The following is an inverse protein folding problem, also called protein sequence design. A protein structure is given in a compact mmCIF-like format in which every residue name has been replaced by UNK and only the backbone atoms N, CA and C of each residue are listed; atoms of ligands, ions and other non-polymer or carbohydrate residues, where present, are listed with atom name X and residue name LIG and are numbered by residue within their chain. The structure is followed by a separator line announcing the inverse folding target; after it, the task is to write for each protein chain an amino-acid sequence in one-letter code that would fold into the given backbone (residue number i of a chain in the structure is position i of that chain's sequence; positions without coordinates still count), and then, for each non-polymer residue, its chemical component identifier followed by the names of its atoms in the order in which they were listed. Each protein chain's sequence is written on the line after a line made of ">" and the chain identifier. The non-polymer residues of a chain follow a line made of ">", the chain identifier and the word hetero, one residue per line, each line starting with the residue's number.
data_IF_141487487573
#
_entry.id   IF_141487487573
#
_cell.length_a   1.000
_cell.length_b   1.000
_cell.length_c   1.000
_cell.angle_alpha   90.00
_cell.angle_beta   90.00
_cell.angle_gamma   90.00
#
_symmetry.space_group_name_H-M   'P 1'
#
loop_
_entity.id
_entity.type
_entity.pdbx_description
1 polymer ?
#
# COMPACT_ATOMS: atom_id res chain seq x y z
N UNK A 1 -9.07 5.85 -23.29
CA UNK A 1 -9.18 6.75 -23.84
C UNK A 1 -9.98 7.68 -23.14
N UNK A 2 -9.63 8.91 -23.19
CA UNK A 2 -10.63 10.05 -23.28
C UNK A 2 -10.48 10.97 -24.29
N UNK A 3 -11.52 11.95 -24.57
CA UNK A 3 -12.15 12.59 -25.17
C UNK A 3 -11.75 12.22 -26.87
N UNK A 4 -11.37 12.66 -28.24
CA UNK A 4 -11.45 12.39 -29.13
C UNK A 4 -10.79 10.54 -30.16
N UNK A 5 -9.86 10.56 -28.82
CA UNK A 5 -9.53 9.17 -28.85
C UNK A 5 -9.74 8.24 -28.65
N UNK A 6 -11.40 8.21 -27.57
CA UNK A 6 -11.94 7.28 -27.33
C UNK A 6 -12.94 6.88 -27.77
N UNK A 7 -13.07 5.71 -28.83
CA UNK A 7 -13.86 5.03 -29.40
C UNK A 7 -15.24 5.08 -28.72
N UNK A 8 -16.02 5.68 -28.88
CA UNK A 8 -17.30 5.51 -27.90
C UNK A 8 -19.01 4.73 -28.04
N UNK A 9 -18.64 4.61 -29.86
CA UNK A 9 -19.72 3.74 -30.92
C UNK A 9 -20.93 5.19 -30.75
N UNK A 10 -20.88 5.87 -30.59
CA UNK A 10 -22.18 7.25 -30.40
C UNK A 10 -21.87 7.85 -32.39
N UNK A 11 -20.68 7.98 -33.15
CA UNK A 11 -20.46 8.46 -34.39
C UNK A 11 -20.09 7.16 -35.02
N UNK A 12 -20.72 7.87 -36.44
CA UNK A 12 -20.00 6.60 -37.57
C UNK A 12 -18.84 7.37 -38.17
N UNK A 13 -18.78 7.35 -39.68
CA UNK A 13 -18.00 7.75 -40.13
C UNK A 13 -17.37 9.15 -40.11
N UNK A 14 -18.57 10.10 -39.87
CA UNK A 14 -18.48 11.92 -40.30
C UNK A 14 -19.56 12.48 -38.98
N UNK A 15 -18.84 12.79 -37.95
CA UNK A 15 -19.66 13.87 -37.11
C UNK A 15 -19.18 15.37 -37.33
N UNK A 16 -20.42 16.32 -36.66
CA UNK A 16 -20.34 17.34 -36.30
C UNK A 16 -19.10 17.52 -35.66
N UNK A 17 -18.37 18.66 -36.42
CA UNK A 17 -17.47 19.56 -35.00
C UNK A 17 -17.63 19.98 -33.81
N UNK A 18 -19.00 20.66 -33.91
CA UNK A 18 -19.82 20.82 -32.24
C UNK A 18 -20.06 20.37 -31.68
N UNK A 19 -20.63 18.83 -31.98
CA UNK A 19 -20.85 17.44 -31.15
C UNK A 19 -19.49 16.60 -30.73
N UNK A 20 -18.54 17.17 -31.31
CA UNK A 20 -17.45 16.40 -30.91
C UNK A 20 -16.77 17.28 -29.58
N UNK A 21 -17.34 18.45 -29.17
CA UNK A 21 -16.62 19.22 -28.11
C UNK A 21 -17.70 18.81 -26.90
N UNK A 22 -19.07 19.30 -27.10
CA UNK A 22 -20.19 18.91 -26.81
C UNK A 22 -19.94 17.28 -25.75
N UNK A 23 -19.65 16.46 -26.64
CA UNK A 23 -19.00 14.83 -26.31
C UNK A 23 -17.87 14.64 -25.74
N UNK A 24 -16.96 15.43 -26.20
CA UNK A 24 -15.65 14.99 -25.24
C UNK A 24 -15.90 15.77 -23.69
N UNK A 25 -16.85 16.96 -23.54
CA UNK A 25 -17.00 17.30 -22.28
C UNK A 25 -17.91 16.14 -21.49
N UNK A 26 -19.17 16.05 -21.93
CA UNK A 26 -20.13 15.04 -21.57
C UNK A 26 -19.17 13.86 -21.27
N UNK A 27 -18.42 13.26 -22.22
CA UNK A 27 -17.53 11.72 -21.96
C UNK A 27 -16.46 11.87 -20.72
N UNK A 28 -15.84 13.01 -20.80
CA UNK A 28 -14.66 13.27 -19.55
C UNK A 28 -15.28 13.62 -18.30
N UNK A 29 -16.41 14.48 -18.33
CA UNK A 29 -17.18 14.65 -16.99
C UNK A 29 -17.67 13.17 -16.51
N UNK A 30 -18.09 12.16 -17.34
CA UNK A 30 -18.73 10.57 -17.37
C UNK A 30 -17.40 9.96 -16.50
N UNK A 31 -16.40 10.02 -17.40
CA UNK A 31 -15.34 9.99 -16.99
C UNK A 31 -14.53 10.00 -15.45
N UNK A 32 -14.22 11.55 -15.17
CA UNK A 32 -14.26 12.03 -14.03
C UNK A 32 -14.81 11.11 -12.77
N UNK A 33 -16.15 11.43 -12.97
CA UNK A 33 -17.21 10.99 -11.84
C UNK A 33 -16.89 9.42 -11.72
N UNK A 34 -16.38 8.63 -12.66
CA UNK A 34 -16.04 7.05 -12.60
C UNK A 34 -15.09 6.62 -12.06
N UNK A 35 -13.88 7.36 -12.22
CA UNK A 35 -12.83 7.11 -11.73
C UNK A 35 -12.96 8.00 -10.42
N UNK A 36 -13.61 9.09 -9.84
CA UNK A 36 -13.51 9.18 -8.09
C UNK A 36 -14.67 8.58 -7.71
N UNK A 37 -15.69 7.49 -8.12
CA UNK A 37 -16.21 6.75 -7.71
C UNK A 37 -15.20 5.03 -7.54
N UNK A 38 -14.47 4.54 -8.81
CA UNK A 38 -13.65 4.09 -8.44
C UNK A 38 -12.20 3.75 -7.23
N UNK A 39 -11.93 5.17 -7.10
CA UNK A 39 -10.71 5.89 -6.21
C UNK A 39 -11.53 5.69 -5.14
N UNK A 40 -12.95 6.04 -4.49
CA UNK A 40 -13.36 5.54 -3.44
C UNK A 40 -13.58 3.87 -3.25
N UNK A 41 -13.61 3.56 -4.02
CA UNK A 41 -14.08 1.76 -3.96
C UNK A 41 -12.71 0.72 -4.00
N UNK A 42 -11.61 1.66 -4.55
CA UNK A 42 -10.19 1.36 -4.46
C UNK A 42 -9.72 1.78 -3.08
N UNK A 43 -10.30 2.50 -1.95
CA UNK A 43 -9.47 3.06 -0.90
C UNK A 43 -9.67 1.84 -0.29
N UNK A 44 -9.47 0.83 -0.41
CA UNK A 44 -8.94 -0.80 -0.34
C UNK A 44 -7.51 -1.18 -0.04
N UNK A 45 -6.87 -1.03 -1.40
CA UNK A 45 -5.57 -1.02 -2.18
C UNK A 45 -4.79 0.55 -2.10
N UNK A 46 -3.81 0.16 -1.52
CA UNK A 46 -2.59 1.09 -1.55
C UNK A 46 -2.06 1.13 -2.89
N UNK A 47 -1.51 0.23 -3.37
CA UNK A 47 -1.27 0.48 -4.94
C UNK A 47 -2.16 -0.68 -5.93
N UNK A 48 -2.44 -0.13 -7.03
CA UNK A 48 -2.60 -1.10 -8.06
C UNK A 48 -1.17 -2.55 -8.24
N UNK A 49 -2.18 -3.68 -8.79
CA UNK A 49 -1.21 -4.54 -9.03
C UNK A 49 0.38 -4.36 -10.10
N UNK A 50 0.12 -3.14 -11.05
CA UNK A 50 1.03 -2.43 -11.68
C UNK A 50 2.12 -1.82 -10.96
N UNK A 51 1.27 -0.82 -10.39
CA UNK A 51 2.45 -0.07 -9.58
C UNK A 51 3.53 -1.25 -8.59
N UNK A 52 2.67 -2.23 -7.96
CA UNK A 52 3.26 -2.91 -7.35
C UNK A 52 4.70 -3.75 -7.70
N UNK A 53 4.31 -4.40 -8.97
CA UNK A 53 5.46 -5.02 -9.99
C UNK A 53 6.54 -3.73 -9.71
N UNK A 54 5.93 -2.83 -10.95
CA UNK A 54 7.41 -1.78 -11.35
C UNK A 54 8.14 -1.03 -10.48
N UNK A 55 7.26 -0.79 -9.75
CA UNK A 55 7.60 0.40 -8.48
C UNK A 55 8.10 0.21 -6.90
N UNK A 56 7.28 -0.84 -6.39
CA UNK A 56 6.98 -1.63 -5.21
C UNK A 56 8.05 -2.83 -4.91
N UNK A 57 7.63 -3.33 -5.48
CA UNK A 57 8.21 -5.28 -5.46
C UNK A 57 10.12 -4.91 -5.50
N UNK A 58 10.45 -3.72 -6.49
CA UNK A 58 11.87 -3.77 -6.62
C UNK A 58 12.77 -3.43 -5.27
N UNK A 59 11.82 -2.63 -4.54
CA UNK A 59 12.03 -2.00 -3.60
C UNK A 59 11.92 -2.58 -2.34
N UNK A 60 10.93 -3.50 -2.32
CA UNK A 60 11.09 -4.50 -1.07
C UNK A 60 11.89 -5.47 -1.03
N UNK A 61 12.43 -5.80 -2.50
CA UNK A 61 13.52 -7.46 -3.05
C UNK A 61 14.63 -6.55 -2.58
N UNK A 62 15.05 -4.83 -2.99
CA UNK A 62 16.53 -4.69 -2.08
C UNK A 62 16.53 -4.91 -0.31
N UNK A 63 15.27 -4.19 -0.15
CA UNK A 63 15.63 -4.42 1.07
C UNK A 63 15.75 -5.45 1.96
N UNK A 64 14.52 -6.89 1.36
CA UNK A 64 15.09 -8.03 1.84
C UNK A 64 16.33 -8.84 1.64
N UNK A 65 16.78 -8.11 0.04
CA UNK A 65 18.70 -8.57 0.20
C UNK A 65 19.45 -7.85 0.90
N UNK A 66 18.99 -6.46 1.57
CA UNK A 66 19.91 -6.06 2.36
C UNK A 66 19.73 -6.75 4.35
N UNK A 67 18.65 -7.32 3.89
CA UNK A 67 18.36 -8.12 5.28
C UNK A 67 18.79 -9.12 5.18
N UNK A 68 18.81 -9.91 4.30
CA UNK A 68 19.46 -11.32 3.84
C UNK A 68 20.36 -11.63 3.11
N UNK A 69 21.67 -11.11 3.99
CA UNK A 69 22.94 -11.02 2.75
C UNK A 69 23.66 -12.69 2.96
N UNK A 70 23.33 -13.21 3.44
CA UNK A 70 23.39 -14.92 2.93
C UNK A 70 22.56 -15.60 4.04
N UNK A 71 22.65 -16.70 4.09
CA UNK A 71 21.75 -18.11 4.74
C UNK A 71 21.43 -17.30 5.91
N UNK A 72 19.73 -17.51 6.08
CA UNK A 72 19.92 -17.68 8.04
C UNK A 72 20.40 -18.55 8.94
N UNK A 73 21.53 -18.30 8.93
CA UNK A 73 21.93 -18.86 10.02
C UNK A 73 21.47 -19.90 11.19
N UNK A 74 20.38 -18.93 11.45
CA UNK A 74 20.03 -19.05 12.74
C UNK A 74 18.85 -19.90 12.73
N UNK A 75 17.72 -19.90 12.21
CA UNK A 75 16.60 -20.01 11.33
C UNK A 75 17.78 -21.73 10.32
N UNK A 76 18.13 -22.08 9.60
CA UNK A 76 18.66 -22.84 9.43
C UNK A 76 19.14 -24.37 10.10
N UNK A 77 20.13 -23.39 11.05
CA UNK A 77 20.43 -23.71 12.67
C UNK A 77 18.87 -25.02 13.18
N UNK A 78 18.06 -23.91 13.50
CA UNK A 78 17.14 -24.13 14.42
C UNK A 78 15.72 -25.39 14.12
N UNK A 79 15.90 -25.05 12.37
CA UNK A 79 14.75 -25.61 11.39
C UNK A 79 15.46 -25.96 10.24
N UNK A 80 15.86 -27.10 10.63
CA UNK A 80 16.24 -27.91 9.50
C UNK A 80 15.18 -28.33 8.03
N UNK A 81 13.73 -28.33 8.63
CA UNK A 81 12.76 -28.60 7.69
C UNK A 81 11.71 -27.67 7.78
N UNK A 82 11.21 -28.09 6.45
CA UNK A 82 9.69 -27.29 6.47
C UNK A 82 8.62 -27.33 7.20
N UNK A 83 8.52 -26.31 8.52
CA UNK A 83 7.50 -26.51 8.90
C UNK A 83 6.32 -25.36 8.89
N UNK A 84 5.51 -25.73 8.81
CA UNK A 84 4.06 -24.18 8.89
C UNK A 84 3.81 -23.85 9.91
N UNK A 85 4.12 -22.68 9.99
CA UNK A 85 3.05 -21.97 11.51
C UNK A 85 2.63 -20.86 11.08
N UNK A 86 2.11 -20.66 12.18
CA UNK A 86 1.06 -18.79 12.17
C UNK A 86 1.64 -17.98 13.08
N UNK A 87 1.73 -16.77 13.17
CA UNK A 87 2.52 -15.68 13.69
C UNK A 87 1.12 -14.44 13.86
N UNK A 88 1.47 -13.79 15.10
CA UNK A 88 -0.20 -12.93 15.09
C UNK A 88 0.65 -11.41 15.22
N UNK A 89 0.32 -10.56 14.58
CA UNK A 89 0.66 -9.38 14.22
C UNK A 89 -0.13 -8.51 15.72
N UNK A 90 0.85 -8.00 16.54
CA UNK A 90 0.22 -6.96 17.47
C UNK A 90 0.81 -6.24 17.66
N UNK A 91 0.08 -5.00 17.72
CA UNK A 91 0.26 -3.30 17.78
C UNK A 91 0.70 -2.98 19.15
N UNK A 92 1.70 -2.43 19.32
CA UNK A 92 2.91 -2.50 20.56
C UNK A 92 2.37 -1.00 20.79
N UNK A 93 2.13 0.13 20.32
CA UNK A 93 1.40 1.70 20.82
C UNK A 93 0.12 2.16 20.03
N UNK A 94 -0.26 2.58 20.14
CA UNK A 94 -1.38 3.30 19.71
C UNK A 94 -0.83 4.34 18.90
N UNK A 95 -2.01 4.20 17.36
CA UNK A 95 -1.49 5.07 16.58
C UNK A 95 -2.86 4.78 15.33
N UNK A 96 -2.05 5.26 13.72
CA UNK A 96 -2.91 4.73 12.53
C UNK A 96 -1.85 3.60 11.79
N UNK A 97 -2.77 2.90 12.03
CA UNK A 97 -2.17 1.46 11.05
C UNK A 97 -1.90 2.28 8.94
N UNK A 98 -0.74 2.05 9.30
CA UNK A 98 -0.49 2.16 7.75
C UNK A 98 0.82 1.81 6.98
N UNK A 99 0.26 0.46 5.73
CA UNK A 99 1.58 -0.01 4.87
C UNK A 99 1.21 -1.46 5.03
N UNK A 100 -0.37 -2.19 5.44
CA UNK A 100 -0.41 -3.63 5.73
C UNK A 100 -0.65 -4.34 3.91
N UNK A 101 -0.79 -3.85 3.23
CA UNK A 101 -0.46 -4.65 1.85
C UNK A 101 1.25 -4.21 1.68
N UNK A 102 1.79 -3.42 1.70
CA UNK A 102 3.56 -4.11 2.19
C UNK A 102 3.79 -4.81 2.77
N UNK A 103 3.38 -5.36 3.81
CA UNK A 103 3.25 -6.11 4.76
C UNK A 103 3.13 -7.45 4.23
N UNK A 104 1.52 -7.79 3.98
CA UNK A 104 1.40 -9.02 3.19
C UNK A 104 2.59 -9.07 1.73
N UNK A 105 2.55 -7.90 0.86
CA UNK A 105 3.86 -8.28 -0.18
C UNK A 105 5.45 -8.35 0.35
N UNK A 106 5.39 -8.22 1.29
CA UNK A 106 7.03 -9.14 1.76
C UNK A 106 6.78 -10.44 1.79
N UNK A 107 5.81 -10.65 2.73
CA UNK A 107 5.98 -12.31 2.83
C UNK A 107 5.54 -12.71 1.19
N UNK A 108 4.14 -12.50 0.47
CA UNK A 108 4.80 -12.73 -0.86
C UNK A 108 5.66 -13.01 -1.92
N UNK A 109 6.61 -12.16 -1.71
CA UNK A 109 8.01 -12.24 -2.36
C UNK A 109 8.89 -13.36 -1.86
N UNK A 110 8.25 -13.39 -0.54
CA UNK A 110 9.51 -14.50 -0.38
C UNK A 110 8.75 -16.10 -0.76
N UNK A 111 7.73 -16.24 -0.69
CA UNK A 111 6.69 -17.44 -0.75
C UNK A 111 5.55 -17.11 -0.95
N UNK A 112 4.68 -17.39 -1.89
CA UNK A 112 3.29 -17.09 -2.84
C UNK A 112 2.72 -18.25 -1.80
N UNK A 113 2.92 -19.23 -1.16
CA UNK A 113 2.13 -20.13 -0.18
C UNK A 113 1.74 -19.11 1.02
N UNK A 114 2.46 -18.09 1.33
CA UNK A 114 2.28 -17.45 2.84
C UNK A 114 0.74 -17.08 2.93
N UNK A 115 -0.31 -17.06 3.24
CA UNK A 115 -1.40 -16.20 3.85
C UNK A 115 -1.35 -15.23 4.93
N UNK A 116 -2.22 -14.15 4.32
CA UNK A 116 -2.33 -12.97 5.16
C UNK A 116 -3.54 -13.16 5.72
N UNK A 117 -3.79 -12.96 7.00
CA UNK A 117 -5.15 -12.22 7.24
C UNK A 117 -5.44 -11.09 8.38
N UNK A 118 -6.34 -9.53 7.98
CA UNK A 118 -5.67 -8.57 8.28
C UNK A 118 -7.41 -8.22 8.73
N UNK A 119 -7.40 -7.72 10.64
CA UNK A 119 -8.29 -7.44 11.06
C UNK A 119 -8.21 -5.95 11.24
N UNK A 120 -8.10 -5.66 10.74
CA UNK A 120 -7.45 -3.74 10.81
C UNK A 120 -7.49 -3.24 9.22
N UNK A 121 -7.78 -2.38 8.99
CA UNK A 121 -7.39 -1.56 7.45
C UNK A 121 -6.20 -0.24 7.59
N UNK A 122 -5.65 0.01 6.35
CA UNK A 122 -4.94 1.33 6.65
C UNK A 122 -5.85 2.60 7.09
N UNK A 123 -5.13 3.45 7.62
CA UNK A 123 -5.75 4.38 8.06
C UNK A 123 -6.77 4.54 9.88
N UNK A 124 -6.88 3.12 10.26
CA UNK A 124 -7.81 2.60 11.28
C UNK A 124 -6.82 3.54 12.50
N UNK A 125 -7.43 3.26 13.80
CA UNK A 125 -6.66 4.34 14.55
C UNK A 125 -6.65 2.43 15.64
N UNK A 126 -5.47 2.42 15.73
CA UNK A 126 -5.38 0.91 16.90
C UNK A 126 -4.65 1.60 18.23
N UNK A 127 -5.07 0.66 18.81
CA UNK A 127 -4.61 0.31 20.18
C UNK A 127 -3.51 -0.62 20.39
N UNK A 128 -2.70 -0.32 21.62
CA UNK A 128 -1.66 -1.13 22.10
C UNK A 128 -2.26 -2.18 22.42
N UNK A 129 -1.87 -3.46 22.44
CA UNK A 129 -2.49 -5.09 22.27
C UNK A 129 -3.18 -5.39 21.53
N UNK A 130 -4.03 -4.63 20.55
CA UNK A 130 -4.57 -4.54 19.39
C UNK A 130 -4.09 -5.95 18.41
N UNK A 131 -4.82 -7.30 18.62
CA UNK A 131 -4.58 -8.34 16.93
C UNK A 131 -4.67 -7.34 15.79
N UNK A 132 -4.17 -7.36 14.84
CA UNK A 132 -3.65 -6.50 13.58
C UNK A 132 -4.07 -7.43 12.55
N UNK A 133 -3.55 -8.97 12.79
CA UNK A 133 -3.83 -9.39 11.65
C UNK A 133 -2.99 -11.00 11.99
N UNK A 134 -2.80 -11.69 10.77
CA UNK A 134 -2.04 -13.37 11.14
C UNK A 134 -1.41 -13.53 9.96
N UNK A 135 -0.51 -14.24 10.35
CA UNK A 135 0.33 -14.64 9.09
C UNK A 135 0.71 -16.00 9.26
N UNK A 136 0.24 -16.98 7.90
CA UNK A 136 0.58 -18.41 7.93
C UNK A 136 1.65 -18.78 7.39
N UNK A 137 3.10 -19.63 6.93
CA UNK A 137 3.69 -20.10 5.86
C UNK A 137 4.39 -21.07 6.66
N UNK A 138 5.64 -21.19 5.97
CA UNK A 138 6.57 -21.74 6.38
C UNK A 138 7.80 -20.92 7.62
N UNK A 139 7.26 -21.57 8.54
CA UNK A 139 8.43 -20.40 9.52
C UNK A 139 9.71 -20.13 9.24
N UNK A 140 10.21 -20.56 8.45
CA UNK A 140 11.62 -20.35 8.05
C UNK A 140 11.45 -18.89 7.53
N UNK A 141 10.52 -18.95 6.31
CA UNK A 141 10.19 -17.56 6.00
C UNK A 141 9.18 -16.82 6.64
N UNK A 142 8.57 -17.14 7.00
CA UNK A 142 8.22 -15.73 8.33
C UNK A 142 9.29 -15.49 9.31
N UNK A 143 10.11 -15.94 9.85
CA UNK A 143 11.17 -15.28 10.49
C UNK A 143 12.11 -14.73 9.70
N UNK A 144 12.47 -15.26 8.00
CA UNK A 144 13.62 -14.05 7.59
C UNK A 144 12.57 -13.08 6.66
N UNK A 145 11.25 -12.78 6.46
CA UNK A 145 10.40 -11.74 6.38
C UNK A 145 10.75 -10.66 7.17
N UNK A 146 10.12 -11.54 8.42
CA UNK A 146 9.63 -10.49 9.59
C UNK A 146 10.19 -9.07 9.83
N UNK A 147 10.80 -9.10 9.70
CA UNK A 147 12.22 -7.60 9.78
C UNK A 147 12.34 -6.50 9.07
N UNK A 148 12.02 -6.98 7.61
CA UNK A 148 11.42 -6.24 6.84
C UNK A 148 9.89 -5.94 6.44
N UNK A 149 9.45 -6.76 6.85
CA UNK A 149 8.11 -6.55 7.06
C UNK A 149 7.34 -4.74 8.11
N UNK A 150 8.07 -5.59 9.07
CA UNK A 150 7.56 -4.70 10.15
C UNK A 150 8.36 -3.89 9.79
N UNK A 151 9.75 -3.16 9.59
CA UNK A 151 9.81 -1.92 9.60
C UNK A 151 9.19 -1.23 8.52
N UNK A 152 8.89 -1.65 7.18
CA UNK A 152 8.02 -0.93 6.44
C UNK A 152 7.16 -0.27 7.41
N UNK A 153 6.28 -1.29 8.05
CA UNK A 153 4.74 -1.28 8.41
C UNK A 153 5.14 0.24 9.87
N UNK A 154 5.80 -0.44 10.25
CA UNK A 154 6.29 0.79 11.38
C UNK A 154 6.80 2.12 10.83
N UNK A 155 7.80 2.12 10.24
CA UNK A 155 8.02 3.34 9.29
C UNK A 155 6.33 4.14 8.70
N UNK A 156 5.83 3.34 8.20
CA UNK A 156 4.69 4.30 7.80
C UNK A 156 3.35 4.22 8.24
N UNK A 157 3.08 3.43 9.40
CA UNK A 157 2.45 3.45 10.37
C UNK A 157 2.90 4.70 11.50
N UNK A 158 3.70 5.59 11.14
CA UNK A 158 4.93 6.35 12.86
C UNK A 158 4.10 7.79 11.23
N UNK A 159 4.58 7.68 10.44
CA UNK A 159 4.30 8.96 9.37
C UNK A 159 3.06 8.79 9.62
N UNK A 160 2.18 8.40 8.85
CA UNK A 160 0.36 8.33 9.20
C UNK A 160 -0.20 8.90 10.61
N UNK A 161 0.53 8.10 11.45
CA UNK A 161 0.29 9.02 13.10
C UNK A 161 0.60 10.14 13.09
N UNK A 162 1.66 10.45 13.02
CA UNK A 162 2.50 11.96 13.19
C UNK A 162 1.53 12.57 12.37
N UNK A 163 1.22 12.48 11.25
CA UNK A 163 0.13 13.47 9.83
C UNK A 163 -1.14 13.59 10.76
N UNK A 164 -1.72 12.97 11.20
CA UNK A 164 -3.00 12.46 11.95
C UNK A 164 -2.79 13.50 13.03
N UNK A 165 -1.96 13.65 14.24
CA UNK A 165 -1.65 14.03 15.47
C UNK A 165 -2.01 15.43 14.84
N UNK A 166 -0.96 16.26 13.36
CA UNK A 166 -0.81 17.86 13.38
C UNK A 166 -2.21 17.93 12.52
N UNK A 167 -2.89 17.11 12.03
CA UNK A 167 -4.04 17.59 10.98
C UNK A 167 -5.02 18.06 12.36
N UNK A 168 -4.90 17.39 13.23
CA UNK A 168 -5.86 17.37 14.38
C UNK A 168 -5.56 18.88 14.83
N UNK A 169 -4.39 19.13 15.45
CA UNK A 169 -4.12 20.43 15.80
C UNK A 169 -4.36 21.87 14.93
N UNK A 170 -4.49 21.36 13.49
CA UNK A 170 -4.61 22.42 12.64
C UNK A 170 -6.43 22.07 12.21
N UNK A 171 -6.99 21.42 12.60
CA UNK A 171 -8.65 20.73 12.48
C UNK A 171 -9.60 22.57 12.63
N UNK A 172 -9.15 23.14 13.45
CA UNK A 172 -10.10 24.42 13.56
C UNK A 172 -9.46 25.89 13.08
N UNK A 173 -8.40 25.72 12.14
CA UNK A 173 -7.87 26.62 11.80
C UNK A 173 -7.92 26.27 9.65
N UNK A 174 -7.57 27.85 9.24
CA UNK A 174 -7.95 27.63 8.01
C UNK A 174 -6.50 27.18 7.32
N UNK A 175 -5.00 26.45 8.11
CA UNK A 175 -3.99 26.25 7.49
C UNK A 175 -4.31 25.05 6.73
N UNK A 176 -3.53 24.86 5.79
CA UNK A 176 -3.85 22.80 5.24
C UNK A 176 -2.60 22.83 5.01
N UNK A 177 -2.59 21.86 5.79
CA UNK A 177 -1.33 20.71 5.75
C UNK A 177 -0.88 20.33 4.42
N UNK A 178 0.38 20.34 3.76
CA UNK A 178 0.75 19.75 2.34
C UNK A 178 1.95 18.66 3.19
N UNK A 179 2.44 18.34 2.04
CA UNK A 179 3.50 17.29 2.54
C UNK A 179 4.75 17.92 1.65
N UNK A 180 5.74 16.63 2.20
CA UNK A 180 7.12 17.34 1.79
C UNK A 180 7.47 16.89 0.16
N UNK A 181 8.96 17.20 -0.76
CA UNK A 181 9.33 16.21 -1.33
C UNK A 181 10.76 15.77 -0.85
N UNK A 182 11.03 15.93 0.33
CA UNK A 182 12.23 15.82 1.42
C UNK A 182 11.95 14.62 1.80
N UNK A 183 12.40 13.53 1.51
CA UNK A 183 11.70 12.27 1.77
C UNK A 183 12.91 10.87 1.89
N UNK A 184 12.70 10.39 2.62
CA UNK A 184 13.89 9.42 2.35
C UNK A 184 14.33 8.71 0.82
N UNK A 185 15.31 8.79 1.06
CA UNK A 185 15.76 8.29 -0.83
C UNK A 185 15.51 6.40 -0.64
N UNK A 186 14.90 6.51 -1.82
CA UNK A 186 14.49 5.06 -2.54
C UNK A 186 12.42 4.93 -1.60
N UNK A 187 12.45 5.53 -0.28
CA UNK A 187 11.22 5.17 0.26
C UNK A 187 10.30 6.31 -0.07
N UNK A 188 9.87 7.07 -1.20
CA UNK A 188 9.05 8.19 -1.38
C UNK A 188 8.07 7.63 -1.66
N UNK A 189 7.84 6.33 -2.55
CA UNK A 189 6.15 6.39 -2.39
C UNK A 189 5.46 5.61 -1.49
N UNK A 190 6.17 5.09 -0.41
CA UNK A 190 5.40 5.01 0.56
C UNK A 190 5.42 5.73 1.75
N UNK A 191 5.94 6.69 1.54
CA UNK A 191 5.90 7.59 3.14
C UNK A 191 4.91 8.66 1.92
N UNK A 192 5.16 8.80 0.96
CA UNK A 192 3.59 9.45 0.45
C UNK A 192 2.35 9.07 0.62
N UNK A 193 2.12 7.56 0.26
CA UNK A 193 1.12 7.38 0.75
C UNK A 193 0.60 7.32 2.13
N UNK A 194 1.57 7.41 2.98
CA UNK A 194 1.61 7.46 4.41
C UNK A 194 1.11 8.67 5.17
N UNK A 195 1.31 9.38 4.26
CA UNK A 195 0.70 10.99 4.63
C UNK A 195 -0.75 11.03 4.03
N UNK A 196 -1.24 10.48 3.02
CA UNK A 196 -2.56 10.76 2.74
C UNK A 196 -3.77 9.94 3.59
#
# INVERSE_FOLDING_TARGET
>A
AIGETACNGVHGKNRLASNSLLESLVFAKRAAKRIEKSLKERAHYMFDQTTLKLNVDPLIISALKEDITSEDVSTNSVMPFSKTGVVDLICKEDGIICGLQIFERTFELLDEACDVEFFASDGDRVEKGQLLGRVKGDVRILLSGERVALNYLQRMSGIATYTANVQEYLKDSSIRLLDTRKTTPNNRIFEKYAVR
#
